data_IF_064180314448
#
_entry.id   IF_064180314448
#
_cell.length_a   1.000
_cell.length_b   1.000
_cell.length_c   1.000
_cell.angle_alpha   90.00
_cell.angle_beta   90.00
_cell.angle_gamma   90.00
#
_symmetry.space_group_name_H-M   'P 1'
#
loop_
_entity.id
_entity.type
_entity.pdbx_description
1 polymer ?
#
# COMPACT_ATOMS: atom_id res chain seq x y z
N UNK A 1 -11.72 -41.79 18.83
CA UNK A 1 -11.35 -41.10 17.79
C UNK A 1 -12.10 -39.68 17.61
N UNK A 2 -11.53 -38.55 17.88
CA UNK A 2 -12.17 -37.26 17.65
C UNK A 2 -11.42 -36.47 16.38
N UNK A 3 -12.38 -36.40 15.53
CA UNK A 3 -11.47 -35.17 14.51
C UNK A 3 -12.16 -33.94 14.83
N UNK A 4 -11.70 -32.81 13.99
CA UNK A 4 -11.85 -31.67 13.84
C UNK A 4 -11.39 -31.37 12.56
N UNK A 5 -12.55 -30.38 12.00
CA UNK A 5 -11.84 -29.74 10.77
C UNK A 5 -12.49 -28.42 11.00
N UNK A 6 -11.91 -27.42 11.00
CA UNK A 6 -11.90 -25.53 11.05
C UNK A 6 -11.41 -25.04 9.74
N UNK A 7 -12.29 -24.04 9.17
CA UNK A 7 -12.05 -23.07 8.07
C UNK A 7 -12.34 -21.85 8.27
N UNK A 8 -11.38 -21.08 8.74
CA UNK A 8 -11.53 -19.49 8.48
C UNK A 8 -11.57 -18.18 7.59
N UNK A 9 -12.12 -18.07 7.30
CA UNK A 9 -12.01 -16.89 6.14
C UNK A 9 -12.20 -15.53 6.40
N UNK A 10 -11.52 -14.26 5.93
CA UNK A 10 -11.80 -13.38 5.95
C UNK A 10 -11.20 -12.33 4.66
N UNK A 11 -12.26 -11.58 4.57
CA UNK A 11 -11.81 -10.40 3.36
C UNK A 11 -12.04 -9.36 3.99
N UNK A 12 -11.50 -8.04 3.66
CA UNK A 12 -11.66 -6.72 4.27
C UNK A 12 -10.84 -5.64 3.41
N UNK A 13 -11.15 -4.84 4.11
CA UNK A 13 -9.96 -3.52 3.91
C UNK A 13 -9.95 -2.34 4.82
N UNK A 14 -8.99 -1.53 5.52
CA UNK A 14 -8.35 -0.89 5.97
C UNK A 14 -7.02 0.01 5.93
N UNK A 15 -7.07 1.28 6.67
CA UNK A 15 -6.00 1.93 6.24
C UNK A 15 -5.11 1.16 7.56
N UNK A 16 -4.02 1.10 7.91
CA UNK A 16 -2.78 0.44 8.29
C UNK A 16 -1.93 1.28 8.17
N UNK A 17 -0.93 2.11 9.46
CA UNK A 17 -0.29 3.54 9.81
C UNK A 17 0.59 2.91 10.61
N UNK A 18 1.81 2.92 10.22
CA UNK A 18 2.97 2.57 11.21
C UNK A 18 4.23 3.81 10.76
N UNK A 19 5.34 3.11 10.06
CA UNK A 19 6.58 3.68 9.65
C UNK A 19 6.13 4.05 7.95
N UNK A 20 5.25 3.31 7.56
CA UNK A 20 4.42 3.26 5.92
C UNK A 20 2.90 3.39 6.38
N UNK A 21 1.88 4.35 5.02
CA UNK A 21 0.90 4.20 5.43
C UNK A 21 0.33 3.20 4.68
N UNK A 22 -0.28 1.97 4.67
CA UNK A 22 -0.78 1.46 3.61
C UNK A 22 -2.20 1.46 3.34
N UNK A 23 -2.69 1.42 2.55
CA UNK A 23 -4.43 1.63 2.16
C UNK A 23 -4.52 -0.36 1.77
N UNK A 24 -5.08 -1.23 2.39
CA UNK A 24 -5.54 -2.64 2.42
C UNK A 24 -6.43 -2.81 1.81
N UNK A 25 -6.84 -3.34 0.40
CA UNK A 25 -7.73 -3.06 0.24
C UNK A 25 -8.18 -4.67 -0.71
N UNK A 26 -8.78 -5.26 -0.41
CA UNK A 26 -9.29 -6.38 -0.77
C UNK A 26 -8.13 -7.86 -0.66
N UNK A 27 -8.05 -7.18 1.37
CA UNK A 27 -7.04 -8.02 1.53
C UNK A 27 -7.86 -9.62 2.23
N UNK A 28 -7.37 -10.40 1.42
CA UNK A 28 -8.06 -12.19 2.34
C UNK A 28 -6.79 -12.63 3.40
N UNK A 29 -7.68 -13.52 4.16
CA UNK A 29 -7.12 -14.57 4.90
C UNK A 29 -7.90 -15.45 4.77
N UNK A 30 -7.01 -17.00 4.57
CA UNK A 30 -7.51 -18.14 5.09
C UNK A 30 -6.73 -18.86 5.97
N UNK A 31 -7.39 -19.56 7.20
CA UNK A 31 -6.95 -20.76 7.79
C UNK A 31 -7.77 -21.35 8.12
N UNK A 32 -6.91 -22.83 8.03
CA UNK A 32 -7.92 -24.02 8.43
C UNK A 32 -6.68 -25.47 8.85
N UNK A 33 -7.49 -25.81 9.73
CA UNK A 33 -6.74 -27.27 10.38
C UNK A 33 -7.82 -28.18 10.36
N UNK A 34 -7.07 -29.07 10.34
CA UNK A 34 -7.83 -30.54 10.40
C UNK A 34 -6.86 -31.30 11.42
N UNK A 35 -7.44 -31.82 12.38
CA UNK A 35 -7.42 -32.70 13.51
C UNK A 35 -7.61 -34.23 13.77
N UNK A 36 -6.88 -35.35 13.71
CA UNK A 36 -7.63 -36.17 14.82
C UNK A 36 -6.85 -36.77 15.56
N UNK A 37 -7.75 -36.59 16.74
CA UNK A 37 -7.03 -37.31 18.45
C UNK A 37 -7.53 -38.73 18.83
N UNK A 38 -6.58 -39.25 19.52
CA UNK A 38 -6.91 -40.45 20.30
C UNK A 38 -6.30 -40.04 21.73
N UNK A 39 -6.97 -41.47 22.77
CA UNK A 39 -5.89 -41.64 24.13
C UNK A 39 -4.32 -40.93 23.71
N UNK A 40 -4.03 -41.62 22.56
CA UNK A 40 -2.36 -41.36 22.57
C UNK A 40 -1.71 -41.07 21.70
N UNK A 41 -2.44 -40.30 20.58
CA UNK A 41 -1.83 -39.79 19.48
C UNK A 41 -2.65 -38.46 19.00
N UNK A 42 -2.09 -37.62 18.75
CA UNK A 42 -2.52 -35.93 17.61
C UNK A 42 -2.00 -36.12 16.82
N UNK A 43 -2.70 -36.08 15.40
CA UNK A 43 -2.17 -35.74 13.81
C UNK A 43 -2.84 -34.33 13.46
N UNK A 44 -2.15 -33.50 13.69
CA UNK A 44 -2.97 -31.93 12.95
C UNK A 44 -2.24 -31.57 12.17
N UNK A 45 -2.73 -31.18 10.88
CA UNK A 45 -2.56 -30.28 9.80
C UNK A 45 -2.92 -28.97 10.33
N UNK A 46 -2.58 -27.73 9.61
CA UNK A 46 -2.62 -26.53 9.66
C UNK A 46 -2.18 -25.67 8.62
N UNK A 47 -3.02 -24.52 8.27
CA UNK A 47 -2.23 -23.89 7.02
C UNK A 47 -2.96 -22.35 7.01
N UNK A 48 -2.28 -20.98 6.80
CA UNK A 48 -2.76 -20.11 6.50
C UNK A 48 -2.35 -19.36 5.04
N UNK A 49 -3.29 -19.05 4.45
CA UNK A 49 -3.22 -18.25 3.42
C UNK A 49 -3.34 -16.48 2.77
N UNK A 50 -2.60 -16.08 2.89
CA UNK A 50 -2.20 -14.57 2.72
C UNK A 50 -2.42 -14.20 1.59
N UNK A 51 -3.65 -13.13 0.80
CA UNK A 51 -3.48 -12.44 0.14
C UNK A 51 -3.36 -11.04 0.49
N UNK A 52 -2.61 -9.80 -0.24
CA UNK A 52 -3.14 -8.61 0.16
C UNK A 52 -3.61 -7.82 -1.19
N UNK A 53 -4.42 -8.46 -1.86
CA UNK A 53 -5.37 -7.88 -2.98
C UNK A 53 -4.96 -6.80 -3.57
N UNK A 54 -5.63 -5.65 -3.77
CA UNK A 54 -5.41 -4.49 -4.21
C UNK A 54 -4.27 -3.51 -3.96
N UNK A 55 -3.81 -4.34 -1.90
CA UNK A 55 -3.03 -3.40 -1.39
C UNK A 55 -1.99 -2.15 -2.19
N UNK A 56 -1.96 -1.14 -1.38
CA UNK A 56 -0.67 0.02 -2.11
C UNK A 56 -0.14 0.83 -0.76
N UNK A 57 1.47 1.60 -0.84
CA UNK A 57 1.86 2.19 0.11
C UNK A 57 1.48 3.60 -0.95
N UNK A 58 0.74 4.31 0.57
CA UNK A 58 0.09 5.54 0.35
C UNK A 58 1.12 6.80 0.31
N UNK A 59 2.67 6.79 0.74
CA UNK A 59 3.52 7.65 0.79
C UNK A 59 4.05 7.39 -0.40
N UNK A 60 4.06 6.04 -1.07
CA UNK A 60 4.48 5.63 -2.40
C UNK A 60 3.93 6.41 -3.69
N UNK A 61 2.49 5.73 -3.51
CA UNK A 61 1.70 6.64 -4.66
C UNK A 61 1.62 8.16 -4.84
N UNK A 62 1.46 8.74 -3.47
CA UNK A 62 1.92 10.39 -3.72
C UNK A 62 2.90 10.69 -4.57
N UNK A 63 4.28 10.16 -4.60
CA UNK A 63 5.20 10.11 -5.00
C UNK A 63 5.10 9.75 -6.38
N UNK A 64 4.67 8.65 -7.11
CA UNK A 64 4.45 8.17 -8.25
C UNK A 64 3.41 9.26 -9.06
N UNK A 65 1.96 9.56 -8.21
CA UNK A 65 1.17 10.19 -9.19
C UNK A 65 2.04 11.47 -9.25
N UNK A 66 3.25 12.40 -8.52
CA UNK A 66 3.72 13.12 -8.75
C UNK A 66 4.11 13.15 -10.13
N UNK A 67 5.70 12.60 -10.00
CA UNK A 67 5.88 11.94 -11.04
C UNK A 67 5.52 11.64 -12.31
N UNK A 68 4.73 11.05 -12.22
CA UNK A 68 3.79 10.62 -13.64
C UNK A 68 3.13 11.67 -14.13
N UNK A 69 2.63 12.77 -13.62
CA UNK A 69 2.15 14.35 -13.45
C UNK A 69 2.85 15.19 -14.24
N UNK A 70 4.26 15.37 -13.48
CA UNK A 70 5.02 16.33 -13.71
C UNK A 70 6.69 15.76 -13.12
N UNK A 71 6.91 15.33 -13.82
CA UNK A 71 9.04 15.01 -12.96
C UNK A 71 8.98 16.17 -11.78
N UNK A 72 10.30 16.14 -11.29
CA UNK A 72 10.26 16.62 -9.97
C UNK A 72 11.43 17.31 -10.65
N UNK A 73 12.15 17.40 -11.77
CA UNK A 73 12.76 18.55 -12.64
C UNK A 73 12.26 19.11 -13.39
N UNK A 74 11.08 19.15 -14.15
CA UNK A 74 10.23 19.70 -14.52
C UNK A 74 9.65 20.61 -13.76
N UNK A 75 8.94 20.03 -12.60
CA UNK A 75 8.68 21.02 -11.14
C UNK A 75 9.21 21.98 -10.59
N UNK A 76 10.49 21.42 -10.38
CA UNK A 76 11.71 22.59 -9.88
C UNK A 76 11.95 23.90 -10.78
N UNK A 77 12.40 23.61 -12.05
CA UNK A 77 12.43 24.36 -12.86
C UNK A 77 11.32 25.39 -13.16
N UNK A 78 10.02 24.93 -13.04
CA UNK A 78 9.42 25.61 -13.39
C UNK A 78 9.22 26.80 -11.63
N UNK A 79 9.04 25.94 -10.64
CA UNK A 79 9.28 26.79 -9.16
C UNK A 79 10.31 27.76 -9.28
N UNK A 80 11.45 27.46 -9.32
CA UNK A 80 12.62 28.40 -9.66
C UNK A 80 12.24 29.46 -10.26
N UNK A 81 11.61 29.28 -11.42
CA UNK A 81 11.01 30.15 -12.68
C UNK A 81 10.24 31.30 -12.16
N UNK A 82 9.32 30.83 -11.55
CA UNK A 82 8.29 31.69 -10.79
C UNK A 82 8.80 32.34 -9.11
N UNK A 83 9.68 31.72 -8.96
CA UNK A 83 10.68 32.47 -7.35
C UNK A 83 11.42 33.26 -7.87
N UNK A 84 11.98 33.20 -9.20
CA UNK A 84 12.84 34.21 -9.57
C UNK A 84 11.83 35.47 -9.58
N UNK A 85 10.60 35.07 -10.72
CA UNK A 85 9.72 35.78 -11.42
C UNK A 85 8.86 36.99 -9.87
N UNK A 86 8.80 36.27 -8.91
CA UNK A 86 8.73 37.12 -7.72
C UNK A 86 9.59 37.74 -7.28
N UNK A 87 10.44 37.14 -6.95
CA UNK A 87 11.64 38.45 -6.34
C UNK A 87 12.41 39.87 -7.60
N UNK A 88 12.12 39.36 -8.36
CA UNK A 88 12.99 40.35 -9.74
C UNK A 88 11.74 41.50 -10.35
N UNK A 89 10.02 40.47 -10.74
CA UNK A 89 9.02 41.38 -11.04
C UNK A 89 8.34 41.88 -10.29
N UNK A 90 7.93 41.29 -9.39
CA UNK A 90 7.48 41.34 -8.05
C UNK A 90 7.84 42.17 -6.65
N UNK A 91 9.21 42.03 -6.64
CA UNK A 91 10.02 42.35 -5.77
C UNK A 91 9.37 41.98 -4.40
N UNK A 92 9.03 40.64 -4.44
CA UNK A 92 8.41 39.80 -3.55
C UNK A 92 9.64 39.38 -2.24
N UNK A 93 9.19 39.34 -0.57
CA UNK A 93 9.94 38.92 -0.21
C UNK A 93 10.68 37.58 -0.24
N UNK A 94 11.69 36.93 0.17
CA UNK A 94 11.31 35.31 -0.20
C UNK A 94 10.56 34.05 0.61
N UNK A 95 9.71 34.67 1.18
CA UNK A 95 8.01 33.54 1.33
C UNK A 95 7.35 33.70 0.70
N UNK A 96 6.73 34.84 -0.01
CA UNK A 96 5.78 35.21 -0.68
C UNK A 96 6.24 34.87 -2.03
N UNK A 97 7.97 34.91 -2.64
CA UNK A 97 8.58 34.39 -3.94
C UNK A 97 8.65 32.96 -3.71
N UNK A 98 8.49 32.08 -2.41
CA UNK A 98 8.57 30.91 -2.73
C UNK A 98 7.23 30.27 -2.74
N UNK A 99 5.82 30.89 -2.27
CA UNK A 99 4.43 30.49 -2.60
C UNK A 99 4.29 30.98 -3.93
N UNK A 100 5.02 32.02 -4.34
CA UNK A 100 4.20 32.42 -6.21
C UNK A 100 5.11 31.15 -6.77
N UNK A 101 6.77 30.89 -6.49
CA UNK A 101 6.82 29.45 -7.49
C UNK A 101 6.50 28.41 -7.19
N UNK A 102 5.91 27.86 -6.02
CA UNK A 102 4.94 26.74 -6.14
C UNK A 102 3.92 26.90 -6.68
N UNK A 103 2.92 27.94 -6.21
CA UNK A 103 2.00 27.79 -7.76
C UNK A 103 2.08 27.93 -9.36
N UNK A 104 3.38 28.68 -9.76
CA UNK A 104 3.52 28.40 -10.57
C UNK A 104 4.08 26.80 -11.28
N UNK A 105 4.47 26.24 -10.21
CA UNK A 105 4.67 24.46 -10.38
C UNK A 105 3.80 23.78 -10.36
N UNK A 106 2.95 24.54 -9.58
CA UNK A 106 1.75 23.04 -9.37
C UNK A 106 0.41 23.86 -10.51
N UNK A 107 1.00 24.92 -11.03
CA UNK A 107 -0.29 25.42 -12.07
C UNK A 107 -1.62 25.39 -11.98
N UNK A 108 -1.77 26.70 -9.82
CA UNK A 108 -2.73 26.81 -9.10
C UNK A 108 -2.37 27.75 -8.21
N UNK A 109 -3.58 28.50 -8.21
CA UNK A 109 -3.75 29.80 -6.91
C UNK A 109 -3.99 29.62 -5.85
N UNK A 110 -3.64 29.97 -5.09
CA UNK A 110 -4.05 30.12 -3.55
C UNK A 110 -5.47 29.41 -3.42
N UNK A 111 -6.30 30.08 -4.26
CA UNK A 111 -8.56 29.29 -4.28
C UNK A 111 -7.90 27.89 -4.88
N UNK A 112 -7.09 27.96 -5.37
CA UNK A 112 -6.99 26.02 -6.34
C UNK A 112 -7.90 26.49 -7.64
N UNK A 113 -7.44 27.76 -8.47
CA UNK A 113 -7.58 27.99 -9.88
C UNK A 113 -6.63 27.80 -10.59
N UNK A 114 -6.75 27.11 -11.54
CA UNK A 114 -5.86 27.11 -12.77
C UNK A 114 -5.57 28.20 -13.12
N UNK A 115 -3.99 28.56 -12.99
CA UNK A 115 -3.02 29.60 -13.40
C UNK A 115 -3.60 29.70 -15.29
N UNK A 116 -2.67 28.60 -15.94
CA UNK A 116 -2.56 28.75 -17.17
C UNK A 116 -3.16 27.58 -17.78
N UNK A 117 -4.62 27.68 -18.43
CA UNK A 117 -5.17 26.46 -18.98
C UNK A 117 -4.46 25.43 -20.07
N UNK A 118 -3.12 26.07 -20.37
CA UNK A 118 -2.61 25.34 -21.79
C UNK A 118 -1.47 24.39 -20.91
N UNK A 119 -1.42 24.38 -19.53
CA UNK A 119 -0.67 23.61 -18.89
C UNK A 119 -1.66 22.65 -18.15
N UNK A 120 -1.03 21.08 -17.80
CA UNK A 120 -1.47 20.62 -16.75
C UNK A 120 -1.66 21.09 -14.97
N UNK A 121 -1.89 21.55 -14.33
CA UNK A 121 -2.32 21.70 -13.10
C UNK A 121 -1.97 20.22 -12.04
N UNK A 122 -1.58 20.73 -11.07
CA UNK A 122 -2.03 19.90 -9.79
C UNK A 122 -2.94 18.59 -9.89
N UNK A 123 -2.83 17.44 -9.89
CA UNK A 123 -3.87 16.56 -9.80
C UNK A 123 -4.51 16.28 -8.33
N UNK A 124 -5.82 16.81 -8.59
CA UNK A 124 -6.79 16.92 -6.95
C UNK A 124 -7.63 15.24 -7.18
N UNK A 125 -7.38 15.13 -6.12
CA UNK A 125 -8.13 13.74 -5.82
C UNK A 125 -9.49 13.97 -5.85
N UNK A 126 -10.19 12.72 -6.77
CA UNK A 126 -11.03 12.63 -6.61
C UNK A 126 -11.96 12.62 -8.76
N UNK A 127 -10.60 13.69 -9.27
CA UNK A 127 -11.00 14.12 -10.74
C UNK A 127 -10.23 12.62 -11.49
N UNK A 128 -10.40 12.65 -12.92
CA UNK A 128 -10.53 11.78 -13.72
C UNK A 128 -8.87 11.67 -14.11
N UNK A 129 -8.03 12.34 -14.03
CA UNK A 129 -6.55 13.09 -14.06
C UNK A 129 -6.11 11.98 -13.01
N UNK A 130 -6.28 12.43 -11.65
CA UNK A 130 -5.55 11.96 -10.27
C UNK A 130 -6.11 10.47 -10.13
N UNK A 131 -7.84 9.94 -10.86
CA UNK A 131 -7.17 8.18 -10.59
C UNK A 131 -6.59 7.70 -11.98
N UNK A 132 -6.66 8.08 -12.99
CA UNK A 132 -5.52 7.42 -14.18
C UNK A 132 -4.37 7.60 -13.52
N UNK A 133 -4.09 8.72 -12.99
CA UNK A 133 -2.58 8.22 -12.05
C UNK A 133 -2.14 7.24 -11.68
N UNK A 134 -3.35 7.59 -10.62
CA UNK A 134 -3.58 6.45 -9.07
C UNK A 134 -3.37 5.04 -9.97
N UNK A 135 -4.21 4.72 -11.13
CA UNK A 135 -4.31 3.61 -11.65
C UNK A 135 -3.17 2.93 -12.24
N UNK A 136 -2.44 4.00 -13.22
CA UNK A 136 -0.86 3.75 -12.90
C UNK A 136 -0.21 3.20 -12.31
N UNK A 137 -0.09 4.25 -11.15
CA UNK A 137 0.84 3.68 -10.22
C UNK A 137 1.11 2.47 -9.53
N UNK A 138 -0.56 2.31 -9.09
CA UNK A 138 -0.68 0.77 -8.85
C UNK A 138 -1.00 -0.65 -9.39
N UNK A 139 -1.01 -0.17 -10.96
CA UNK A 139 -0.72 -1.25 -11.96
C UNK A 139 0.33 -1.79 -11.83
N UNK A 140 1.62 -1.47 -11.04
CA UNK A 140 2.77 -2.00 -11.24
C UNK A 140 3.19 -1.57 -9.42
N UNK A 141 4.09 -2.75 -8.99
CA UNK A 141 4.71 -3.23 -7.86
C UNK A 141 5.82 -2.12 -6.74
N UNK A 142 5.65 -1.78 -6.13
CA UNK A 142 6.93 -1.07 -5.31
C UNK A 142 8.51 -1.58 -6.02
N UNK A 143 8.72 -2.92 -6.36
CA UNK A 143 10.10 -3.26 -6.25
C UNK A 143 10.32 -2.74 -8.36
N UNK A 144 8.91 -2.60 -8.74
CA UNK A 144 8.73 -2.36 -9.98
C UNK A 144 8.46 -0.60 -10.86
N UNK A 145 8.64 -0.02 -9.80
CA UNK A 145 8.57 1.84 -10.04
C UNK A 145 7.06 2.38 -9.86
N UNK A 146 6.52 1.12 -9.17
CA UNK A 146 4.76 1.42 -8.57
C UNK A 146 4.89 1.72 -7.53
N UNK A 147 3.24 1.99 -7.09
CA UNK A 147 2.95 1.75 -5.59
C UNK A 147 2.37 0.59 -5.17
N UNK A 148 2.03 -0.49 -5.51
CA UNK A 148 1.31 -1.77 -5.21
C UNK A 148 2.08 -2.68 -4.14
N UNK A 149 1.61 -2.75 -3.64
CA UNK A 149 2.54 -4.08 -2.89
C UNK A 149 1.27 -5.39 -3.20
N UNK A 150 2.37 -5.91 -3.60
CA UNK A 150 1.99 -7.87 -3.92
C UNK A 150 2.22 -8.45 -3.02
N UNK A 151 1.53 -9.36 -1.91
CA UNK A 151 2.05 -10.46 -1.01
C UNK A 151 0.96 -11.33 -1.07
N UNK A 152 1.71 -12.62 -1.35
CA UNK A 152 0.58 -13.82 -1.13
C UNK A 152 1.63 -14.87 -0.65
N UNK A 153 1.45 -14.97 0.89
CA UNK A 153 2.21 -15.72 1.42
C UNK A 153 1.68 -16.96 1.69
N UNK A 154 1.73 -17.93 2.10
CA UNK A 154 1.29 -19.81 2.69
C UNK A 154 2.57 -19.99 3.80
N UNK A 155 1.20 -20.46 4.66
CA UNK A 155 2.18 -21.32 5.69
C UNK A 155 1.57 -22.75 5.79
N UNK A 156 2.33 -23.58 5.83
CA UNK A 156 1.57 -24.67 6.53
C UNK A 156 3.04 -25.83 7.78
N UNK A 157 2.04 -26.42 8.41
CA UNK A 157 2.47 -27.07 9.50
C UNK A 157 1.72 -28.37 9.56
N UNK A 158 2.64 -29.39 10.61
CA UNK A 158 1.92 -30.75 10.46
C UNK A 158 2.76 -31.13 11.31
N UNK A 159 1.79 -31.51 12.80
CA UNK A 159 2.31 -31.74 14.29
C UNK A 159 1.51 -33.33 14.40
N UNK A 160 2.78 -33.95 14.43
CA UNK A 160 2.26 -35.38 15.09
C UNK A 160 3.13 -35.59 16.53
N UNK A 161 1.99 -35.81 17.37
CA UNK A 161 2.31 -36.23 18.41
C UNK A 161 1.77 -37.57 19.05
N UNK A 162 2.85 -38.52 19.68
CA UNK A 162 2.19 -40.35 19.84
C UNK A 162 2.95 -40.35 21.47
N UNK A 163 2.18 -40.64 22.40
CA UNK A 163 2.26 -41.19 23.76
C UNK A 163 2.61 -42.60 23.75
N UNK A 164 3.45 -43.08 24.06
CA UNK A 164 4.32 -44.12 23.98
C UNK A 164 4.04 -44.98 25.40
N UNK A 165 3.24 -44.45 26.68
CA UNK A 165 3.10 -45.03 27.77
C UNK A 165 2.12 -46.52 28.02
N UNK A 166 1.02 -46.41 27.38
CA UNK A 166 0.43 -47.63 27.49
C UNK A 166 1.46 -48.66 26.31
N UNK A 167 2.29 -48.89 25.40
CA UNK A 167 3.04 -49.37 24.96
C UNK A 167 3.97 -49.75 25.92
N UNK A 168 4.31 -49.23 26.90
CA UNK A 168 5.67 -49.37 27.78
C UNK A 168 5.31 -50.25 29.00
N UNK A 169 4.08 -49.79 29.61
CA UNK A 169 3.39 -50.48 30.41
C UNK A 169 3.17 -51.77 30.42
N UNK A 170 2.97 -52.41 29.00
CA UNK A 170 2.31 -53.39 28.08
C UNK A 170 3.56 -54.66 28.44
N UNK A 171 4.67 -54.14 28.78
CA UNK A 171 5.88 -54.75 28.65
C UNK A 171 6.68 -55.24 30.20
N UNK A 172 6.15 -54.61 31.34
CA UNK A 172 6.05 -55.11 32.30
C UNK A 172 5.31 -55.49 33.65
#
# INVERSE_FOLDING_TARGET
LKSIFQLNYAKGSSVYSAQNRFSLNNFSIYNYKAELQSKNMLLRFSGANENSGDTFDAGTLAIQINELWKSSELWYQDFFTGFLTGKLAYAMDDEAASKYGRMVADNIDEFGNILDSSKPSLPKSGTSLFNNLKNQATSKNISDGGARVFDKSSFYNLDFNYNFNDLISSFN
#
